data_IF_049933521835
#
_entry.id   IF_049933521835
#
_cell.length_a   1.000
_cell.length_b   1.000
_cell.length_c   1.000
_cell.angle_alpha   90.00
_cell.angle_beta   90.00
_cell.angle_gamma   90.00
#
_symmetry.space_group_name_H-M   'P 1'
#
loop_
_entity.id
_entity.type
_entity.pdbx_description
1 polymer ?
#
# COMPACT_ATOMS: atom_id res chain seq x y z
N UNK A 1 -8.69 4.91 6.89
CA UNK A 1 -8.88 5.88 5.97
C UNK A 1 -9.40 5.19 4.54
N UNK A 2 -10.54 5.00 3.91
CA UNK A 2 -10.81 4.52 2.30
C UNK A 2 -10.01 5.57 1.40
N UNK A 3 -9.65 4.74 0.13
CA UNK A 3 -8.69 5.51 -0.15
C UNK A 3 -10.32 6.25 -1.56
N UNK A 4 -9.62 7.36 -1.92
CA UNK A 4 -10.51 8.22 -2.88
C UNK A 4 -10.99 7.15 -3.80
N UNK A 5 -12.32 7.38 -5.16
CA UNK A 5 -12.83 6.41 -6.00
C UNK A 5 -11.63 6.62 -7.21
N UNK A 6 -11.87 5.55 -7.72
CA UNK A 6 -11.07 5.94 -9.22
C UNK A 6 -10.95 6.92 -10.22
N UNK A 7 -12.18 6.74 -10.38
CA UNK A 7 -12.87 8.23 -11.11
C UNK A 7 -11.92 9.84 -10.49
N UNK A 8 -12.39 9.71 -9.47
CA UNK A 8 -12.03 11.13 -8.76
C UNK A 8 -10.39 11.62 -9.23
N UNK A 9 -9.54 10.22 -9.34
CA UNK A 9 -8.11 10.33 -9.40
C UNK A 9 -7.80 10.73 -10.93
N UNK A 10 -8.68 9.92 -11.65
CA UNK A 10 -8.30 10.21 -13.15
C UNK A 10 -8.91 11.39 -13.61
N UNK A 11 -9.78 11.90 -12.85
CA UNK A 11 -10.64 13.62 -13.51
C UNK A 11 -9.09 14.33 -12.72
N UNK A 12 -8.88 14.45 -11.70
CA UNK A 12 -8.18 15.00 -10.99
C UNK A 12 -6.63 15.15 -11.83
N UNK A 13 -5.68 13.94 -12.27
CA UNK A 13 -5.04 13.62 -13.12
C UNK A 13 -4.70 13.99 -13.82
N UNK A 14 -6.08 14.14 -14.87
CA UNK A 14 -6.16 14.63 -16.12
C UNK A 14 -6.07 16.11 -16.39
N UNK A 15 -6.74 17.05 -15.03
CA UNK A 15 -6.70 18.27 -14.60
C UNK A 15 -5.35 18.69 -14.67
N UNK A 16 -4.81 18.00 -13.79
CA UNK A 16 -3.22 18.08 -13.62
C UNK A 16 -2.53 18.50 -14.98
N UNK A 17 -2.55 17.63 -15.98
CA UNK A 17 -1.90 17.35 -17.44
C UNK A 17 -2.38 18.80 -18.12
N UNK A 18 -3.58 19.49 -17.81
CA UNK A 18 -3.88 20.61 -18.58
C UNK A 18 -3.08 21.56 -18.05
N UNK A 19 -2.05 21.74 -19.28
CA UNK A 19 -0.98 22.95 -18.77
C UNK A 19 -1.63 23.98 -18.45
N UNK A 20 -0.82 25.13 -17.32
CA UNK A 20 -0.98 25.95 -16.83
C UNK A 20 -1.18 26.19 -15.76
N UNK A 21 -2.26 24.78 -15.35
CA UNK A 21 -2.72 25.16 -13.93
C UNK A 21 -1.87 24.29 -12.78
N UNK A 22 -1.67 25.42 -11.31
CA UNK A 22 -1.18 24.87 -9.72
C UNK A 22 -2.03 23.85 -9.10
N UNK A 23 -1.34 23.52 -8.72
CA UNK A 23 -1.72 22.13 -7.64
C UNK A 23 -3.15 22.86 -7.04
N UNK A 24 -3.61 23.96 -6.33
CA UNK A 24 -3.97 24.12 -5.92
C UNK A 24 -5.31 24.88 -6.40
N UNK A 25 -5.20 25.11 -7.62
CA UNK A 25 -6.61 25.43 -8.52
C UNK A 25 -7.16 24.13 -9.00
N UNK A 26 -6.41 23.07 -8.90
CA UNK A 26 -6.81 21.59 -8.91
C UNK A 26 -7.50 20.94 -7.84
N UNK A 27 -7.15 21.54 -7.02
CA UNK A 27 -7.20 20.93 -5.11
C UNK A 27 -9.05 21.63 -5.01
N UNK A 28 -8.85 22.70 -5.40
CA UNK A 28 -9.76 23.50 -5.22
C UNK A 28 -11.23 23.29 -6.06
N UNK A 29 -10.95 23.15 -7.83
CA UNK A 29 -11.63 22.51 -8.34
C UNK A 29 -12.55 21.08 -8.28
N UNK A 30 -11.83 19.96 -7.51
CA UNK A 30 -12.29 18.75 -6.81
C UNK A 30 -12.75 18.78 -5.56
N UNK A 31 -12.72 20.17 -5.21
CA UNK A 31 -12.91 19.99 -3.72
C UNK A 31 -11.95 18.65 -2.04
N UNK A 32 -10.76 18.80 -2.90
CA UNK A 32 -9.73 17.60 -2.26
C UNK A 32 -8.93 18.66 -1.97
N UNK A 33 -7.97 17.80 -0.66
CA UNK A 33 -6.63 18.35 -0.05
C UNK A 33 -5.58 18.91 -1.45
N UNK A 34 -4.36 19.82 -1.28
CA UNK A 34 -3.68 20.05 -2.38
C UNK A 34 -2.35 18.94 -1.66
N UNK A 35 -2.85 18.55 -0.88
CA UNK A 35 -1.63 17.31 -0.67
C UNK A 35 -1.93 15.89 -1.36
N UNK A 36 -3.52 15.79 -1.58
CA UNK A 36 -3.56 14.91 -2.38
C UNK A 36 -3.10 14.64 -3.84
N UNK A 37 -2.95 15.99 -3.96
CA UNK A 37 -2.90 16.55 -5.57
C UNK A 37 -1.43 16.32 -6.05
N UNK A 38 -0.42 16.68 -5.09
CA UNK A 38 0.34 16.20 -4.96
C UNK A 38 1.20 14.88 -4.73
N UNK A 39 0.27 14.04 -4.18
CA UNK A 39 0.84 12.48 -3.74
C UNK A 39 0.42 11.87 -5.07
N UNK A 40 -0.49 12.31 -5.58
CA UNK A 40 -1.40 11.74 -6.73
C UNK A 40 -0.25 12.38 -8.10
N UNK A 41 0.15 13.10 -8.44
CA UNK A 41 1.12 13.52 -9.41
C UNK A 41 2.40 12.73 -9.59
N UNK A 42 3.06 13.08 -7.70
CA UNK A 42 4.11 12.16 -7.51
C UNK A 42 4.21 10.90 -7.54
N UNK A 43 3.06 10.01 -7.33
CA UNK A 43 2.74 8.17 -7.87
C UNK A 43 3.14 8.28 -9.05
N UNK A 44 2.02 9.17 -10.19
CA UNK A 44 1.82 9.27 -11.52
C UNK A 44 3.18 9.40 -11.89
N UNK A 45 4.08 10.03 -11.68
CA UNK A 45 5.36 10.28 -12.44
C UNK A 45 6.19 9.28 -11.56
N UNK A 46 6.39 8.73 -10.23
CA UNK A 46 7.03 7.76 -10.14
C UNK A 46 6.51 6.36 -10.51
N UNK A 47 5.53 5.81 -11.11
CA UNK A 47 5.10 4.74 -11.11
C UNK A 47 4.31 4.21 -12.48
N UNK A 48 3.71 5.65 -12.46
CA UNK A 48 2.79 5.45 -14.36
C UNK A 48 1.02 5.40 -13.31
N UNK A 49 1.11 5.13 -12.18
CA UNK A 49 -0.46 4.75 -11.94
C UNK A 49 -0.38 5.69 -10.86
N UNK A 50 -2.19 5.83 -10.76
CA UNK A 50 -3.46 6.53 -10.32
C UNK A 50 -3.88 5.67 -9.33
N UNK A 51 -3.37 4.00 -9.28
CA UNK A 51 -4.22 3.18 -8.46
C UNK A 51 -4.13 3.29 -6.84
N UNK A 52 -5.03 2.94 -6.60
CA UNK A 52 -4.88 2.99 -4.79
C UNK A 52 -3.29 1.83 -4.67
N UNK A 53 -2.76 2.23 -3.63
CA UNK A 53 -1.64 1.20 -2.88
C UNK A 53 -2.48 0.78 -2.67
N UNK A 54 -1.77 -1.14 -2.69
CA UNK A 54 -2.16 -1.83 -1.61
C UNK A 54 -1.81 -1.81 -0.57
N UNK A 55 -3.40 -2.16 0.86
CA UNK A 55 -2.71 -2.05 2.10
C UNK A 55 -1.69 -2.35 1.95
N UNK A 56 -0.87 -1.60 3.20
CA UNK A 56 0.65 -1.87 3.48
C UNK A 56 0.17 -3.11 4.34
N UNK A 57 0.58 -4.13 4.23
CA UNK A 57 0.56 -5.53 4.97
C UNK A 57 1.86 -5.28 6.04
N UNK A 58 1.87 -5.58 6.98
CA UNK A 58 2.98 -5.27 8.00
C UNK A 58 4.26 -6.23 7.38
N UNK A 59 5.55 -5.91 8.70
CA UNK A 59 6.77 -6.45 7.68
C UNK A 59 6.84 -7.84 7.29
N UNK A 60 7.11 -8.41 5.98
CA UNK A 60 7.26 -9.44 5.79
C UNK A 60 7.64 -10.91 6.89
N UNK A 61 6.93 -11.85 7.14
CA UNK A 61 6.83 -12.61 7.95
C UNK A 61 8.06 -13.05 7.97
N UNK A 62 8.23 -13.66 9.59
CA UNK A 62 9.80 -13.69 9.65
C UNK A 62 10.42 -15.36 9.32
N UNK A 63 9.14 -16.18 9.52
CA UNK A 63 9.10 -17.49 8.66
C UNK A 63 8.37 -17.84 7.35
N UNK A 64 9.51 -18.49 6.51
CA UNK A 64 9.12 -18.85 5.28
C UNK A 64 8.28 -19.73 5.13
N UNK A 65 8.07 -19.88 4.01
CA UNK A 65 6.84 -21.88 3.86
C UNK A 65 7.66 -23.11 3.96
N UNK A 66 9.28 -22.63 3.92
CA UNK A 66 9.44 -23.67 4.72
C UNK A 66 9.68 -24.01 6.30
N UNK A 67 10.31 -23.19 6.67
CA UNK A 67 9.98 -22.79 8.17
C UNK A 67 9.10 -23.31 8.71
N UNK A 68 8.02 -22.81 8.24
CA UNK A 68 6.21 -23.29 8.10
C UNK A 68 6.15 -24.99 8.22
N UNK A 69 6.65 -25.15 7.31
CA UNK A 69 6.29 -26.77 7.56
C UNK A 69 7.06 -27.33 8.66
N UNK A 70 8.61 -27.18 8.96
CA UNK A 70 9.25 -27.85 10.00
C UNK A 70 8.57 -27.42 11.18
N UNK A 71 8.29 -26.25 11.62
CA UNK A 71 7.82 -25.86 12.71
C UNK A 71 6.10 -27.29 12.75
N UNK A 72 5.73 -27.11 11.88
CA UNK A 72 4.03 -27.99 11.99
C UNK A 72 4.28 -29.50 12.65
N UNK A 73 5.86 -29.82 11.56
CA UNK A 73 6.44 -31.46 11.83
C UNK A 73 7.14 -31.49 13.11
N UNK A 74 7.34 -30.66 13.77
CA UNK A 74 8.36 -30.45 15.43
C UNK A 74 6.70 -30.61 16.11
N UNK A 75 5.43 -29.76 16.19
CA UNK A 75 4.54 -29.32 16.98
C UNK A 75 3.75 -30.80 16.70
N UNK A 76 4.12 -31.68 15.88
CA UNK A 76 3.58 -32.83 15.58
C UNK A 76 4.04 -34.16 15.98
N UNK A 77 5.56 -33.82 16.37
CA UNK A 77 6.22 -34.81 16.94
C UNK A 77 6.18 -34.72 18.42
N UNK A 78 6.40 -33.37 19.28
CA UNK A 78 6.40 -33.16 19.81
C UNK A 78 5.10 -31.89 20.56
N UNK A 79 3.79 -32.09 20.79
CA UNK A 79 2.62 -30.87 20.62
C UNK A 79 2.86 -30.45 21.77
N UNK A 80 3.46 -30.51 22.65
CA UNK A 80 3.44 -29.93 24.44
C UNK A 80 4.77 -28.63 24.26
N UNK A 81 5.74 -28.87 23.12
CA UNK A 81 7.06 -28.20 22.56
C UNK A 81 6.56 -26.45 22.97
N UNK A 82 7.35 -26.19 23.81
CA UNK A 82 7.62 -25.05 24.22
C UNK A 82 8.27 -24.17 22.66
N UNK A 83 8.22 -22.83 22.72
CA UNK A 83 8.92 -21.93 21.77
C UNK A 83 10.31 -22.39 21.96
N UNK A 84 10.61 -21.66 23.39
CA UNK A 84 12.45 -21.88 23.69
C UNK A 84 13.33 -23.45 23.62
N UNK A 85 12.28 -24.35 23.20
CA UNK A 85 12.50 -25.55 23.32
C UNK A 85 12.78 -25.69 21.52
N UNK A 86 12.15 -25.22 20.51
CA UNK A 86 12.06 -25.14 19.22
C UNK A 86 12.78 -23.68 18.27
N UNK A 87 13.45 -22.75 19.33
CA UNK A 87 14.43 -22.02 18.92
C UNK A 87 15.91 -22.34 19.11
N UNK A 88 16.04 -22.76 18.25
CA UNK A 88 17.52 -23.36 18.05
C UNK A 88 18.40 -22.50 17.50
#
# INVERSE_FOLDING_TARGET
MKAYSTDLRERVAAACQQGGRTIGEVAAQFNVSDSFVRKLRRRQCTSGSLGALPPRSGPAPVLNAADQVQLVACLRQEPDATLAELCV
#
